data_IF_499338808875
#
_entry.id   IF_499338808875
#
_cell.length_a   1.000
_cell.length_b   1.000
_cell.length_c   1.000
_cell.angle_alpha   90.00
_cell.angle_beta   90.00
_cell.angle_gamma   90.00
#
_symmetry.space_group_name_H-M   'P 1'
#
loop_
_entity.id
_entity.type
_entity.pdbx_description
1 polymer ?
#
# COMPACT_ATOMS: atom_id res chain seq x y z
N UNK A 1 -17.62 33.97 19.05
CA UNK A 1 -17.56 33.89 17.17
C UNK A 1 -16.11 33.35 17.03
N UNK A 2 -15.92 31.95 17.05
CA UNK A 2 -14.85 31.51 16.88
C UNK A 2 -14.52 31.56 15.12
N UNK A 3 -13.66 32.20 14.33
CA UNK A 3 -13.60 32.47 12.78
C UNK A 3 -11.79 31.43 12.68
N UNK A 4 -12.43 29.86 13.08
CA UNK A 4 -11.37 29.26 12.64
C UNK A 4 -11.15 29.63 10.45
N UNK A 5 -10.15 30.15 10.93
CA UNK A 5 -9.29 30.42 9.23
C UNK A 5 -8.97 29.21 8.66
N UNK A 6 -9.51 28.40 8.67
CA UNK A 6 -9.23 26.89 8.01
C UNK A 6 -8.72 27.59 6.81
N UNK A 7 -7.07 27.08 6.86
CA UNK A 7 -6.37 26.89 5.20
C UNK A 7 -6.30 26.48 4.65
N UNK A 8 -7.29 26.80 3.45
CA UNK A 8 -8.21 26.07 2.07
C UNK A 8 -7.47 25.61 1.52
N UNK A 9 -6.78 24.47 1.84
CA UNK A 9 -5.65 23.30 0.95
C UNK A 9 -6.27 23.10 -0.14
N UNK A 10 -4.86 23.03 -1.28
CA UNK A 10 -5.84 23.14 -2.67
C UNK A 10 -5.83 21.67 -2.86
N UNK A 11 -7.16 20.73 -2.99
CA UNK A 11 -7.11 19.73 -3.47
C UNK A 11 -6.95 18.65 -4.64
N UNK A 12 -5.73 18.25 -5.02
CA UNK A 12 -5.52 17.64 -6.16
C UNK A 12 -6.19 16.61 -6.75
N UNK A 13 -7.03 16.68 -7.44
CA UNK A 13 -8.23 15.34 -8.20
C UNK A 13 -7.24 14.38 -8.92
N UNK A 14 -7.98 13.37 -8.89
CA UNK A 14 -7.60 12.35 -9.81
C UNK A 14 -8.28 12.70 -11.41
N UNK A 15 -7.38 12.13 -12.36
CA UNK A 15 -7.88 12.54 -13.35
C UNK A 15 -9.37 12.17 -14.12
N UNK A 16 -9.41 10.80 -13.20
CA UNK A 16 -10.76 10.39 -13.44
C UNK A 16 -12.02 11.43 -12.64
N UNK A 17 -11.29 12.05 -11.75
CA UNK A 17 -12.07 12.70 -10.78
C UNK A 17 -12.17 14.54 -11.87
N UNK A 18 -11.71 14.60 -11.99
CA UNK A 18 -11.14 16.27 -12.98
C UNK A 18 -11.94 15.58 -14.56
N UNK A 19 -12.12 14.74 -15.10
CA UNK A 19 -13.01 14.14 -16.19
C UNK A 19 -14.34 14.51 -15.93
N UNK A 20 -14.94 13.91 -14.40
CA UNK A 20 -15.92 13.63 -13.92
C UNK A 20 -16.91 15.13 -13.11
N UNK A 21 -16.12 15.70 -12.90
CA UNK A 21 -16.27 17.17 -12.42
C UNK A 21 -16.42 18.08 -13.40
N UNK A 22 -15.67 18.30 -14.54
CA UNK A 22 -16.35 18.99 -15.82
C UNK A 22 -17.15 18.80 -16.38
N UNK A 23 -17.40 17.49 -16.50
CA UNK A 23 -18.98 16.98 -17.03
C UNK A 23 -20.14 17.72 -16.29
N UNK A 24 -20.12 17.48 -14.87
CA UNK A 24 -20.97 17.66 -14.27
C UNK A 24 -21.33 19.37 -14.17
N UNK A 25 -20.11 20.31 -14.21
CA UNK A 25 -19.93 21.54 -14.33
C UNK A 25 -20.68 22.08 -15.58
N UNK A 26 -20.17 20.90 -16.91
CA UNK A 26 -20.74 21.60 -18.17
C UNK A 26 -22.21 21.42 -18.26
N UNK A 27 -22.75 20.06 -17.46
CA UNK A 27 -24.25 19.44 -17.48
C UNK A 27 -24.91 20.80 -16.61
N UNK A 28 -24.47 21.22 -15.23
CA UNK A 28 -25.29 21.84 -14.68
C UNK A 28 -25.17 23.16 -15.41
N UNK A 29 -23.83 23.87 -15.86
CA UNK A 29 -24.00 25.02 -16.75
C UNK A 29 -25.35 25.14 -17.85
N UNK A 30 -25.34 24.27 -18.43
CA UNK A 30 -26.18 23.82 -19.31
C UNK A 30 -27.80 23.91 -19.07
N UNK A 31 -28.18 23.17 -17.88
CA UNK A 31 -29.35 23.59 -17.08
C UNK A 31 -29.58 24.95 -16.76
N UNK A 32 -28.79 25.60 -16.14
CA UNK A 32 -28.58 26.87 -15.88
C UNK A 32 -28.99 28.08 -17.24
N UNK A 33 -28.36 27.75 -18.36
CA UNK A 33 -28.40 28.46 -19.99
C UNK A 33 -30.14 28.11 -20.67
N UNK A 34 -30.56 26.94 -20.47
CA UNK A 34 -31.12 26.39 -20.62
C UNK A 34 -32.82 27.09 -19.93
N UNK A 35 -32.44 27.33 -18.54
CA UNK A 35 -34.27 27.69 -18.00
C UNK A 35 -33.39 29.36 -18.25
N UNK A 36 -32.40 29.94 -18.53
CA UNK A 36 -32.68 31.21 -19.07
C UNK A 36 -32.55 31.98 -20.17
N UNK A 37 -32.67 30.81 -21.34
CA UNK A 37 -32.87 31.09 -22.49
C UNK A 37 -33.71 30.20 -23.15
N UNK A 38 -35.07 29.54 -22.76
CA UNK A 38 -36.17 28.64 -22.96
C UNK A 38 -36.29 28.68 -24.61
N UNK A 39 -36.15 29.74 -25.48
CA UNK A 39 -36.82 29.56 -26.47
C UNK A 39 -35.08 30.09 -27.75
N UNK A 40 -33.81 29.72 -27.00
CA UNK A 40 -33.00 29.93 -27.35
C UNK A 40 -32.33 31.45 -27.63
N UNK A 41 -31.04 31.85 -28.23
CA UNK A 41 -29.97 32.35 -28.01
C UNK A 41 -29.18 32.43 -29.32
N UNK A 42 -28.61 33.55 -29.66
CA UNK A 42 -27.51 33.97 -30.66
C UNK A 42 -26.26 34.11 -29.57
N UNK A 43 -26.23 33.44 -27.98
CA UNK A 43 -25.23 33.52 -27.83
C UNK A 43 -24.69 31.90 -27.21
N UNK A 44 -23.65 31.48 -27.82
CA UNK A 44 -23.06 29.60 -27.41
C UNK A 44 -22.54 29.87 -26.13
N UNK A 45 -23.64 28.71 -25.19
CA UNK A 45 -23.24 28.04 -24.32
C UNK A 45 -21.56 28.36 -23.35
N UNK A 46 -20.71 27.68 -24.60
CA UNK A 46 -19.47 27.50 -24.59
C UNK A 46 -18.77 29.14 -24.65
N UNK A 47 -19.19 29.96 -25.23
CA UNK A 47 -18.56 31.15 -24.89
C UNK A 47 -18.68 31.94 -23.67
N UNK A 48 -19.75 31.30 -22.69
CA UNK A 48 -19.88 32.13 -21.80
C UNK A 48 -19.71 30.97 -20.35
N UNK A 49 -19.81 29.76 -20.46
CA UNK A 49 -18.84 29.34 -19.52
C UNK A 49 -18.07 27.36 -20.71
N UNK A 50 -16.92 27.54 -20.84
CA UNK A 50 -16.25 26.38 -21.30
C UNK A 50 -14.83 26.21 -20.35
N UNK A 51 -13.75 25.45 -21.23
CA UNK A 51 -12.51 24.91 -20.87
C UNK A 51 -12.36 25.66 -19.74
N UNK A 52 -11.80 27.11 -19.70
CA UNK A 52 -10.95 27.72 -18.90
C UNK A 52 -11.67 27.67 -17.68
N UNK A 53 -13.22 28.37 -17.76
CA UNK A 53 -13.56 28.46 -16.46
C UNK A 53 -13.56 27.08 -16.00
N UNK A 54 -13.83 26.05 -16.35
CA UNK A 54 -13.67 24.65 -16.06
C UNK A 54 -12.51 24.02 -15.56
N UNK A 55 -11.49 24.25 -15.87
CA UNK A 55 -9.98 24.29 -15.39
C UNK A 55 -9.54 25.12 -13.97
N UNK A 56 -10.18 26.60 -14.43
CA UNK A 56 -9.99 27.35 -13.36
C UNK A 56 -10.52 26.83 -11.52
N UNK A 57 -11.75 26.50 -11.92
CA UNK A 57 -11.95 25.80 -10.95
C UNK A 57 -11.33 24.52 -10.26
N UNK A 58 -11.00 23.60 -11.41
CA UNK A 58 -10.33 22.07 -11.03
C UNK A 58 -8.63 22.86 -10.31
N UNK A 59 -8.55 24.00 -10.94
CA UNK A 59 -7.21 24.42 -10.52
C UNK A 59 -7.00 24.42 -8.95
N UNK A 60 -8.24 25.57 -8.89
CA UNK A 60 -8.67 26.20 -7.53
C UNK A 60 -9.36 25.17 -6.47
N UNK A 61 -9.59 23.93 -6.81
CA UNK A 61 -10.34 22.99 -5.97
C UNK A 61 -10.32 22.66 -4.78
N UNK A 62 -10.81 23.25 -3.99
CA UNK A 62 -10.75 23.13 -2.35
C UNK A 62 -9.79 24.26 -1.29
N UNK A 63 -9.77 25.56 -2.65
CA UNK A 63 -9.25 27.08 -2.29
C UNK A 63 -10.64 27.83 -1.60
N UNK A 64 -11.29 27.57 -2.57
CA UNK A 64 -12.54 28.69 -1.99
C UNK A 64 -13.68 27.83 -1.53
N UNK A 65 -13.98 29.08 -0.75
CA UNK A 65 -15.45 28.26 0.23
C UNK A 65 -16.41 28.84 -0.50
N UNK A 66 -17.64 28.53 -0.84
CA UNK A 66 -18.73 29.07 -1.39
C UNK A 66 -19.18 29.61 -2.01
N UNK A 67 -20.62 30.27 -2.66
CA UNK A 67 -20.66 31.01 -4.13
C UNK A 67 -19.59 32.03 -3.90
N UNK A 68 -19.48 32.98 -3.26
CA UNK A 68 -18.61 34.34 -3.12
C UNK A 68 -17.19 33.82 -3.56
N UNK A 69 -16.66 32.51 -3.27
CA UNK A 69 -14.76 32.07 -3.80
C UNK A 69 -15.15 31.55 -5.06
N UNK A 70 -16.21 31.02 -5.41
CA UNK A 70 -16.77 30.46 -6.55
C UNK A 70 -16.82 31.37 -7.71
N UNK A 71 -17.37 32.79 -7.64
CA UNK A 71 -17.72 33.49 -8.25
C UNK A 71 -16.33 34.64 -8.56
N UNK A 72 -15.23 34.77 -7.84
CA UNK A 72 -13.78 34.91 -8.00
C UNK A 72 -13.27 34.02 -8.74
N UNK A 73 -13.28 33.08 -8.80
CA UNK A 73 -12.17 32.00 -9.15
C UNK A 73 -13.01 31.84 -10.87
N UNK A 74 -14.28 31.85 -11.25
CA UNK A 74 -14.78 31.86 -12.55
C UNK A 74 -14.40 33.02 -13.13
N UNK A 75 -14.77 34.29 -12.69
CA UNK A 75 -14.44 35.69 -13.15
C UNK A 75 -15.45 35.92 -13.75
N UNK A 76 -15.67 37.11 -14.44
CA UNK A 76 -16.30 37.48 -15.89
C UNK A 76 -17.81 37.97 -15.94
N UNK A 77 -18.93 37.57 -16.77
CA UNK A 77 -20.46 38.24 -16.64
C UNK A 77 -21.10 36.80 -16.22
N UNK A 78 -21.76 36.53 -15.33
CA UNK A 78 -22.56 35.32 -14.86
C UNK A 78 -24.12 35.80 -15.58
N UNK A 79 -24.67 34.36 -15.93
CA UNK A 79 -26.01 34.01 -16.09
C UNK A 79 -26.68 34.28 -14.43
N UNK A 80 -27.79 34.80 -14.02
CA UNK A 80 -28.69 34.66 -13.09
C UNK A 80 -28.63 33.19 -12.60
N UNK A 81 -28.49 32.50 -11.20
CA UNK A 81 -28.40 31.36 -10.87
C UNK A 81 -27.49 30.17 -11.31
N UNK A 82 -26.46 30.67 -12.34
CA UNK A 82 -24.93 29.73 -12.41
C UNK A 82 -24.55 29.68 -11.19
N UNK A 83 -24.31 30.43 -10.85
CA UNK A 83 -23.23 30.08 -9.58
C UNK A 83 -24.14 29.55 -8.22
N UNK A 84 -25.86 29.34 -8.04
CA UNK A 84 -25.91 28.25 -7.61
C UNK A 84 -26.02 27.06 -7.85
N UNK A 85 -26.31 26.79 -8.93
CA UNK A 85 -26.17 25.74 -9.40
C UNK A 85 -24.60 25.15 -9.67
N UNK A 86 -23.83 25.74 -9.97
CA UNK A 86 -22.55 25.12 -9.83
C UNK A 86 -21.95 24.77 -8.82
N UNK A 87 -22.34 26.23 -7.53
CA UNK A 87 -22.01 25.47 -6.41
C UNK A 87 -22.77 24.23 -5.55
N UNK A 88 -24.09 23.85 -5.92
CA UNK A 88 -24.88 22.86 -5.52
C UNK A 88 -23.90 21.78 -6.36
N UNK A 89 -23.88 22.05 -7.74
CA UNK A 89 -22.67 20.63 -8.05
C UNK A 89 -21.92 19.91 -8.11
N UNK A 90 -21.10 21.35 -7.10
CA UNK A 90 -19.75 20.81 -6.15
C UNK A 90 -19.36 20.57 -5.42
N UNK A 91 -20.55 20.71 -4.50
CA UNK A 91 -21.16 20.19 -3.35
C UNK A 91 -21.33 18.59 -3.49
N UNK A 92 -22.56 18.64 -4.34
CA UNK A 92 -22.75 17.17 -4.77
C UNK A 92 -21.87 15.95 -5.27
N UNK A 93 -20.53 16.76 -5.66
CA UNK A 93 -19.26 16.24 -6.19
C UNK A 93 -18.42 15.75 -4.55
N UNK A 94 -18.19 17.15 -4.30
CA UNK A 94 -17.60 17.08 -2.87
C UNK A 94 -18.37 15.76 -1.83
N UNK A 95 -19.58 15.79 -1.61
CA UNK A 95 -20.13 14.91 -0.93
C UNK A 95 -20.14 12.87 -1.21
N UNK A 96 -20.45 12.84 -2.60
CA UNK A 96 -20.59 11.83 -3.34
C UNK A 96 -19.42 11.08 -3.97
N UNK A 97 -18.91 11.76 -5.00
CA UNK A 97 -17.71 11.05 -5.58
C UNK A 97 -16.64 11.07 -4.95
N UNK A 98 -16.19 12.38 -4.41
CA UNK A 98 -15.01 12.41 -4.00
C UNK A 98 -14.60 12.10 -2.17
N UNK A 99 -15.44 12.17 -1.64
CA UNK A 99 -15.88 11.15 -0.53
C UNK A 99 -15.50 10.11 -0.95
N UNK A 100 -15.83 9.03 -1.53
CA UNK A 100 -15.59 7.50 -2.23
C UNK A 100 -14.40 7.30 -2.57
N UNK A 101 -13.82 7.71 -3.20
CA UNK A 101 -12.58 8.13 -3.73
C UNK A 101 -11.20 7.45 -2.24
N UNK A 102 -11.54 8.75 -1.67
CA UNK A 102 -10.92 9.10 -0.21
C UNK A 102 -11.16 7.66 0.85
N UNK A 103 -12.40 6.91 0.84
CA UNK A 103 -12.85 6.01 1.46
C UNK A 103 -11.59 4.72 0.65
N UNK A 104 -11.68 5.12 -0.73
CA UNK A 104 -11.42 3.79 -1.35
C UNK A 104 -9.81 3.39 -1.18
N UNK A 105 -9.10 4.80 -0.56
CA UNK A 105 -7.70 5.06 -0.43
C UNK A 105 -7.32 5.04 0.74
N UNK A 106 -8.26 4.94 1.78
CA UNK A 106 -8.04 4.38 2.95
C UNK A 106 -8.06 2.98 3.52
N UNK A 107 -9.47 2.29 2.32
CA UNK A 107 -9.34 1.10 2.59
C UNK A 107 -7.73 0.21 1.92
N UNK A 108 -7.77 0.69 0.42
CA UNK A 108 -6.46 -0.13 0.13
C UNK A 108 -4.97 0.38 0.99
N UNK A 109 -4.72 1.45 1.67
CA UNK A 109 -3.80 1.29 2.26
C UNK A 109 -4.05 0.65 3.70
N UNK A 110 -4.80 0.26 4.05
CA UNK A 110 -5.45 -0.75 5.09
C UNK A 110 -5.24 -2.10 4.67
N UNK A 111 -5.70 -2.84 4.06
CA UNK A 111 -5.33 -3.71 3.26
C UNK A 111 -3.84 -4.11 2.67
N UNK A 112 -3.18 -2.98 2.47
CA UNK A 112 -1.97 -2.97 1.76
C UNK A 112 -1.10 -3.19 3.81
N UNK A 113 -1.23 -2.90 4.55
CA UNK A 113 -0.54 -2.71 5.57
C UNK A 113 -1.07 -3.93 6.32
N UNK A 114 -1.94 -5.09 5.90
CA UNK A 114 -2.52 -5.85 6.76
C UNK A 114 -1.43 -7.29 6.13
N UNK A 115 -1.47 -6.95 4.52
CA UNK A 115 -1.09 -7.95 3.71
C UNK A 115 0.36 -7.88 4.35
N UNK A 116 1.11 -6.51 4.32
CA UNK A 116 2.33 -6.68 4.72
C UNK A 116 2.78 -6.84 6.05
N UNK A 117 1.88 -7.09 7.30
CA UNK A 117 2.11 -7.73 8.50
C UNK A 117 1.96 -9.35 8.48
N UNK A 118 1.44 -10.05 7.29
CA UNK A 118 1.29 -11.12 7.11
C UNK A 118 2.17 -11.53 6.46
N UNK A 119 2.89 -11.20 5.57
CA UNK A 119 4.80 -11.69 4.88
C UNK A 119 5.06 -11.58 5.93
N UNK A 120 5.45 -10.63 6.82
CA UNK A 120 6.30 -10.84 7.57
C UNK A 120 6.54 -11.75 9.05
N UNK A 121 4.92 -11.80 9.53
CA UNK A 121 4.73 -13.31 10.59
C UNK A 121 5.55 -14.52 9.95
N UNK A 122 4.54 -14.48 8.25
CA UNK A 122 5.25 -15.77 7.68
C UNK A 122 7.09 -16.04 7.50
N UNK A 123 7.20 -14.99 7.15
CA UNK A 123 9.15 -14.95 6.90
C UNK A 123 9.88 -15.50 8.38
N UNK A 124 9.32 -14.47 9.77
CA UNK A 124 9.57 -15.06 10.72
C UNK A 124 9.27 -16.60 11.18
N UNK A 125 8.38 -16.93 10.91
CA UNK A 125 8.03 -18.62 11.24
C UNK A 125 8.59 -19.03 10.20
N UNK A 126 8.96 -19.20 9.09
CA UNK A 126 9.90 -19.65 7.89
C UNK A 126 11.13 -19.62 8.56
N UNK A 127 11.76 -18.64 9.33
CA UNK A 127 13.22 -18.57 9.83
C UNK A 127 13.54 -19.05 10.64
N UNK A 128 12.15 -19.76 11.95
CA UNK A 128 12.33 -20.52 12.88
C UNK A 128 12.51 -21.58 12.60
N UNK A 129 11.41 -22.29 11.27
CA UNK A 129 11.80 -23.69 11.22
C UNK A 129 13.07 -23.99 10.43
N UNK A 130 13.26 -23.08 9.66
CA UNK A 130 14.92 -23.39 9.10
C UNK A 130 15.79 -23.34 10.40
N UNK A 131 15.76 -22.33 11.63
CA UNK A 131 16.77 -22.38 12.26
C UNK A 131 16.83 -24.22 13.02
N UNK A 132 15.39 -24.46 13.11
CA UNK A 132 14.74 -25.46 14.24
C UNK A 132 15.63 -27.20 13.20
N UNK A 133 15.42 -26.84 12.16
CA UNK A 133 16.03 -27.97 11.05
C UNK A 133 17.45 -28.19 11.50
N UNK A 134 18.16 -27.02 11.18
CA UNK A 134 19.77 -26.49 11.23
C UNK A 134 20.37 -27.26 12.56
N UNK A 135 19.51 -26.99 13.89
CA UNK A 135 19.88 -27.53 14.79
C UNK A 135 19.66 -29.20 15.37
N UNK A 136 18.75 -29.52 14.97
CA UNK A 136 18.30 -31.02 14.89
C UNK A 136 19.35 -31.80 13.79
N UNK A 137 20.21 -31.50 13.16
CA UNK A 137 20.71 -31.73 12.20
C UNK A 137 22.15 -31.80 12.62
N UNK A 138 22.47 -30.70 13.19
CA UNK A 138 23.91 -30.29 14.30
C UNK A 138 23.90 -31.57 15.26
N UNK A 139 22.73 -31.57 15.87
CA UNK A 139 22.51 -32.72 16.84
C UNK A 139 22.73 -34.26 16.15
N UNK A 140 21.90 -34.26 15.40
CA UNK A 140 21.95 -35.38 14.70
C UNK A 140 23.41 -35.96 14.10
N UNK A 141 24.40 -35.26 13.64
CA UNK A 141 26.22 -35.13 13.37
C UNK A 141 27.02 -35.30 14.44
N UNK A 142 26.67 -35.01 15.66
CA UNK A 142 27.34 -34.62 16.75
C UNK A 142 27.12 -35.81 17.53
N UNK A 143 25.46 -36.64 17.72
CA UNK A 143 25.08 -38.21 17.86
C UNK A 143 26.00 -38.97 16.85
N UNK A 144 26.40 -39.24 15.75
CA UNK A 144 26.82 -39.88 15.24
C UNK A 144 28.37 -39.99 15.15
N UNK A 145 28.86 -38.52 15.04
CA UNK A 145 29.87 -39.14 15.33
C UNK A 145 30.63 -39.43 16.82
N UNK A 146 29.78 -39.15 17.87
CA UNK A 146 30.06 -39.92 19.09
C UNK A 146 30.00 -41.68 18.91
N UNK A 147 29.37 -41.75 18.07
CA UNK A 147 28.85 -43.35 18.06
C UNK A 147 30.34 -43.96 17.03
N UNK A 148 30.44 -43.39 16.02
CA UNK A 148 31.68 -43.53 15.18
C UNK A 148 32.93 -43.58 16.25
N UNK A 149 33.37 -42.29 17.23
CA UNK A 149 34.23 -42.39 17.95
C UNK A 149 34.21 -43.39 18.85
N UNK A 150 33.32 -43.95 19.12
CA UNK A 150 33.00 -45.19 20.38
C UNK A 150 33.19 -46.34 19.74
N UNK A 151 33.05 -46.37 18.58
CA UNK A 151 33.21 -47.85 18.02
C UNK A 151 34.66 -47.78 17.52
N UNK A 152 35.51 -46.80 17.20
CA UNK A 152 37.18 -46.72 16.92
C UNK A 152 37.75 -47.25 18.22
N UNK A 153 37.37 -46.83 18.97
CA UNK A 153 37.66 -46.61 20.67
C UNK A 153 37.53 -48.55 21.01
N UNK A 154 36.79 -48.76 20.72
CA UNK A 154 36.57 -50.21 20.82
C UNK A 154 37.48 -51.20 20.12
N UNK A 155 37.27 -51.25 18.46
CA UNK A 155 38.27 -51.72 17.67
C UNK A 155 39.56 -51.34 18.06
N UNK A 156 39.90 -50.16 18.74
CA UNK A 156 41.36 -50.08 19.20
C UNK A 156 41.42 -50.88 20.35
N UNK A 157 41.12 -51.43 21.17
CA UNK A 157 41.19 -51.88 22.76
C UNK A 157 41.26 -53.50 22.35
N UNK A 158 40.89 -53.62 21.32
CA UNK A 158 40.82 -55.29 20.74
C UNK A 158 41.97 -55.29 19.77
N UNK A 159 42.78 -54.85 19.20
CA UNK A 159 44.18 -54.64 19.04
C UNK A 159 45.05 -54.29 19.19
N UNK A 160 44.78 -53.84 20.49
CA UNK A 160 45.76 -53.86 21.51
C UNK A 160 45.76 -55.40 22.36
N UNK A 161 44.18 -55.93 22.94
CA UNK A 161 44.47 -57.04 23.27
C UNK A 161 45.01 -58.00 23.08
N UNK A 162 44.73 -58.13 21.45
CA UNK A 162 45.23 -59.11 20.31
C UNK A 162 46.82 -58.93 20.97
N UNK A 163 47.19 -58.18 20.52
CA UNK A 163 48.92 -57.56 20.55
C UNK A 163 49.06 -57.74 21.57
N UNK A 164 49.08 -57.93 22.85
CA UNK A 164 49.34 -57.82 24.11
C UNK A 164 49.43 -59.40 23.92
N UNK A 165 48.55 -59.71 23.87
CA UNK A 165 48.72 -61.25 24.53
C UNK A 165 49.77 -62.50 23.04
N UNK A 166 49.76 -61.61 21.60
CA UNK A 166 50.71 -62.50 20.81
C UNK A 166 52.20 -62.39 21.03
N UNK A 167 52.35 -60.97 21.64
CA UNK A 167 53.78 -60.83 22.51
C UNK A 167 54.43 -61.67 23.40
N UNK A 168 53.38 -62.07 24.44
CA UNK A 168 53.57 -62.80 25.86
C UNK A 168 53.23 -64.07 25.17
N UNK A 169 52.61 -64.42 24.23
CA UNK A 169 52.79 -66.06 23.51
C UNK A 169 54.34 -66.15 23.06
N UNK A 170 54.98 -64.83 22.12
CA UNK A 170 56.52 -64.79 21.47
C UNK A 170 57.49 -64.85 22.54
N UNK A 171 57.30 -64.16 23.38
CA UNK A 171 58.09 -63.97 25.21
C UNK A 171 57.93 -65.27 25.43
N UNK A 172 56.79 -66.12 25.68
CA UNK A 172 56.96 -67.64 26.72
C UNK A 172 57.95 -68.42 25.50
N UNK A 173 57.52 -68.54 24.08
CA UNK A 173 58.27 -69.06 22.40
C UNK A 173 60.02 -68.87 23.22
N UNK A 174 60.60 -67.11 22.99
CA UNK A 174 61.54 -67.31 23.07
C UNK A 174 62.46 -67.99 24.41
N UNK A 175 61.77 -67.74 25.94
CA UNK A 175 61.97 -68.36 26.82
C UNK A 175 62.49 -69.81 27.59
N UNK A 176 61.61 -70.45 26.10
CA UNK A 176 61.73 -71.81 26.48
C UNK A 176 62.65 -72.59 25.44
N UNK A 177 63.88 -71.90 24.79
CA UNK A 177 64.81 -72.76 24.07
C UNK A 177 66.46 -72.02 25.11
#
# INVERSE_FOLDING_TARGET
MEGGTTTTKRIRLSKTLEEMLSANLIDGFQKAFDIKYPHGTMLYPDNLFGQPQIDNIINNFGTFDGKAGLSKIIGGRFIPGQIDILNTVINDFTTGPLANEEALKINTKAASREDAKAQKLSEKQAQREQKSREKDQERAAIQEAKRVEAEKGEARTCIEVVRGKEQKWQLRTLIRR
#
